data_IF_088721534410
#
_entry.id   IF_088721534410
#
_cell.length_a   1.000
_cell.length_b   1.000
_cell.length_c   1.000
_cell.angle_alpha   90.00
_cell.angle_beta   90.00
_cell.angle_gamma   90.00
#
_symmetry.space_group_name_H-M   'P 1'
#
loop_
_entity.id
_entity.type
_entity.pdbx_description
1 polymer ?
#
# COMPACT_ATOMS: atom_id res chain seq x y z
N UNK A 1 0.84 22.36 -23.32
CA UNK A 1 0.14 23.51 -22.04
C UNK A 1 0.28 22.17 -20.87
N UNK A 2 0.31 22.62 -19.54
CA UNK A 2 0.58 22.25 -18.46
C UNK A 2 -0.54 21.89 -18.20
N UNK A 3 -1.20 20.69 -18.22
CA UNK A 3 -2.51 20.53 -17.73
C UNK A 3 -2.52 20.81 -16.14
N UNK A 4 -2.90 21.81 -15.06
CA UNK A 4 -3.08 22.57 -14.38
C UNK A 4 -3.91 21.09 -13.30
N UNK A 5 -2.80 20.31 -12.52
CA UNK A 5 -3.84 19.60 -11.50
C UNK A 5 -4.59 20.16 -11.00
N UNK A 6 -5.74 19.33 -10.87
CA UNK A 6 -6.58 20.61 -10.03
C UNK A 6 -6.66 19.89 -8.36
N UNK A 7 -6.08 20.61 -7.41
CA UNK A 7 -5.65 20.08 -6.13
C UNK A 7 -7.39 20.18 -5.60
N UNK A 8 -8.47 21.05 -6.35
CA UNK A 8 -9.86 20.86 -5.27
C UNK A 8 -10.10 19.45 -5.29
N UNK A 9 -9.75 18.43 -6.10
CA UNK A 9 -9.80 17.03 -5.94
C UNK A 9 -9.74 16.33 -4.76
N UNK A 10 -8.88 16.64 -4.04
CA UNK A 10 -7.76 15.86 -3.27
C UNK A 10 -8.67 16.24 -1.86
N UNK A 11 -9.02 15.35 -1.33
CA UNK A 11 -10.12 15.55 0.00
C UNK A 11 -9.25 14.67 1.23
N UNK A 12 -9.30 15.39 2.02
CA UNK A 12 -8.35 14.84 3.86
C UNK A 12 -9.98 14.41 4.42
N UNK A 13 -9.40 13.23 4.78
CA UNK A 13 -10.69 12.69 5.74
C UNK A 13 -9.96 12.13 6.95
N UNK A 14 -10.79 12.36 8.27
CA UNK A 14 -9.89 11.79 9.82
C UNK A 14 -10.89 10.16 9.18
N UNK A 15 -9.45 9.25 9.73
CA UNK A 15 -9.60 7.97 9.62
C UNK A 15 -9.54 7.11 10.89
N UNK A 16 -9.52 5.73 10.89
CA UNK A 16 -9.03 5.12 11.78
C UNK A 16 -7.43 4.34 11.59
N UNK A 17 -6.87 3.16 11.98
CA UNK A 17 -5.28 3.58 11.75
C UNK A 17 -5.49 2.53 10.66
N UNK A 18 -6.34 1.81 10.07
CA UNK A 18 -6.83 1.48 8.84
C UNK A 18 -7.67 1.76 7.40
N UNK A 19 -7.96 2.72 7.53
CA UNK A 19 -8.02 3.95 6.53
C UNK A 19 -10.01 4.22 6.44
N UNK A 20 -10.09 3.85 7.40
CA UNK A 20 -11.69 3.79 7.46
C UNK A 20 -12.22 4.92 7.92
N UNK A 21 -13.00 5.79 6.82
CA UNK A 21 -13.44 7.30 7.14
C UNK A 21 -14.43 7.23 8.88
N UNK A 22 -13.93 8.17 9.57
CA UNK A 22 -14.64 8.14 10.49
C UNK A 22 -15.36 9.58 11.07
N UNK A 23 -16.22 9.67 11.49
CA UNK A 23 -17.08 11.04 11.93
C UNK A 23 -16.21 11.88 12.91
N UNK A 24 -15.72 12.54 12.46
CA UNK A 24 -15.04 13.46 13.50
C UNK A 24 -15.24 13.74 15.17
N UNK A 25 -16.94 13.75 14.94
CA UNK A 25 -17.82 14.51 16.06
C UNK A 25 -18.20 13.20 16.44
N UNK A 26 -17.88 11.59 16.41
CA UNK A 26 -18.20 10.40 17.15
C UNK A 26 -17.49 9.73 18.29
N UNK A 27 -17.99 9.56 19.52
CA UNK A 27 -16.92 9.34 20.33
C UNK A 27 -15.43 8.67 19.98
N UNK A 28 -14.61 8.75 20.39
CA UNK A 28 -13.24 8.00 20.05
C UNK A 28 -13.05 7.88 18.65
N UNK A 29 -13.44 9.09 17.79
CA UNK A 29 -12.81 9.12 16.65
C UNK A 29 -11.40 10.10 16.64
N UNK A 30 -11.24 10.63 17.42
CA UNK A 30 -10.18 11.76 17.90
C UNK A 30 -9.98 11.34 19.34
N UNK A 31 -8.45 10.22 19.55
CA UNK A 31 -7.70 10.37 21.07
C UNK A 31 -7.59 11.13 21.71
N UNK A 32 -7.84 11.39 23.10
CA UNK A 32 -7.75 12.34 24.33
C UNK A 32 -7.00 11.59 25.17
N UNK A 33 -5.89 11.74 25.39
CA UNK A 33 -4.89 11.46 26.49
C UNK A 33 -4.30 12.38 27.22
N UNK A 34 -5.24 12.41 28.51
CA UNK A 34 -4.61 13.22 29.75
C UNK A 34 -3.44 13.03 30.55
N UNK A 35 -2.43 13.49 30.51
CA UNK A 35 -1.22 12.97 30.72
C UNK A 35 -1.19 13.70 32.73
N UNK A 36 -1.32 14.70 32.59
CA UNK A 36 -0.86 14.95 33.53
C UNK A 36 -2.25 14.63 35.19
N UNK A 37 -1.59 13.85 36.21
CA UNK A 37 -1.87 13.46 37.15
C UNK A 37 -2.49 14.27 38.32
N UNK A 38 -3.91 13.67 38.56
CA UNK A 38 -4.76 14.66 39.41
C UNK A 38 -3.86 15.26 40.74
N UNK A 39 -3.04 14.52 41.28
CA UNK A 39 -2.12 14.64 42.12
C UNK A 39 -0.76 15.90 41.89
N UNK A 40 -1.03 16.27 41.26
CA UNK A 40 0.60 17.12 40.80
C UNK A 40 0.13 18.09 39.72
N UNK A 41 -1.21 19.02 39.42
CA UNK A 41 -1.29 19.90 38.85
C UNK A 41 -0.94 21.33 39.81
N UNK A 42 -0.27 22.07 39.09
CA UNK A 42 -0.29 23.58 39.77
C UNK A 42 -1.62 24.14 39.74
N UNK A 43 -1.86 24.61 41.20
CA UNK A 43 -3.11 25.46 41.31
C UNK A 43 -2.39 27.00 40.88
N UNK A 44 -3.36 27.07 39.93
CA UNK A 44 -3.47 28.82 39.68
C UNK A 44 -4.66 29.65 40.23
N UNK A 45 -4.29 30.27 41.19
CA UNK A 45 -5.47 30.94 41.61
C UNK A 45 -5.71 32.07 40.13
N UNK A 46 -7.38 32.17 40.39
CA UNK A 46 -7.68 33.12 39.31
C UNK A 46 -9.48 33.74 39.85
N UNK A 47 -9.26 34.81 40.10
CA UNK A 47 -10.05 35.93 40.41
C UNK A 47 -11.49 36.19 39.92
N UNK A 48 -12.49 35.85 39.78
CA UNK A 48 -13.62 35.90 38.65
C UNK A 48 -14.06 37.42 39.07
N UNK A 49 -15.25 37.93 37.84
CA UNK A 49 -15.02 39.32 37.90
C UNK A 49 -16.37 39.51 39.28
N UNK A 50 -16.79 38.74 39.73
CA UNK A 50 -17.58 38.30 41.32
C UNK A 50 -16.84 38.92 42.35
N UNK A 51 -15.88 38.67 42.64
CA UNK A 51 -14.49 39.14 43.46
C UNK A 51 -14.08 37.22 43.62
N UNK A 52 -14.80 36.23 43.71
CA UNK A 52 -14.21 35.03 44.38
C UNK A 52 -13.25 34.14 43.51
N UNK A 53 -12.46 33.53 44.59
CA UNK A 53 -10.96 33.37 44.05
C UNK A 53 -11.55 31.99 43.34
N UNK A 54 -10.98 31.22 42.43
CA UNK A 54 -10.88 30.03 41.92
C UNK A 54 -9.49 29.13 41.79
N UNK A 55 -9.28 27.80 42.27
CA UNK A 55 -8.32 27.26 41.75
C UNK A 55 -8.25 26.39 41.01
N UNK A 56 -7.67 26.49 39.64
CA UNK A 56 -7.71 26.36 38.19
C UNK A 56 -6.70 25.15 38.16
N UNK A 57 -6.90 24.49 37.91
CA UNK A 57 -6.12 23.00 37.33
C UNK A 57 -5.13 23.71 36.15
N UNK A 58 -3.81 23.12 35.96
CA UNK A 58 -2.92 23.38 34.77
C UNK A 58 -3.11 21.71 34.08
N UNK A 59 -3.53 21.58 33.19
CA UNK A 59 -3.69 20.13 32.35
C UNK A 59 -3.12 19.97 30.77
N UNK A 60 -2.25 18.79 30.82
CA UNK A 60 -1.63 18.39 29.06
C UNK A 60 -2.15 17.50 28.76
N UNK A 61 -3.08 17.41 27.48
CA UNK A 61 -3.96 16.62 27.26
C UNK A 61 -3.00 16.27 25.48
N UNK A 62 -2.81 15.35 25.46
CA UNK A 62 -2.27 14.49 23.60
C UNK A 62 -3.52 14.32 23.15
N UNK A 63 -3.60 15.05 22.10
CA UNK A 63 -4.87 14.90 20.68
C UNK A 63 -3.94 14.15 19.94
N UNK A 64 -4.46 12.50 19.55
CA UNK A 64 -3.90 12.21 18.49
C UNK A 64 -5.02 11.79 17.79
N UNK A 65 -4.72 10.88 16.13
CA UNK A 65 -5.64 10.24 15.41
C UNK A 65 -4.94 9.64 13.99
N UNK A 66 -5.47 9.43 13.52
CA UNK A 66 -5.35 9.15 11.65
C UNK A 66 -5.94 10.53 10.66
N UNK A 67 -5.22 10.81 9.52
CA UNK A 67 -6.00 10.97 8.41
C UNK A 67 -5.43 10.40 7.09
N UNK A 68 -6.48 10.36 5.93
CA UNK A 68 -6.17 9.88 5.07
C UNK A 68 -6.37 10.54 3.68
N UNK A 69 -6.01 10.82 3.11
CA UNK A 69 -5.89 11.78 1.54
C UNK A 69 -7.01 10.60 0.28
N UNK A 70 -7.84 11.38 -0.27
CA UNK A 70 -8.73 10.60 -1.18
C UNK A 70 -9.22 11.49 -1.91
N UNK A 71 -9.22 10.67 -3.50
CA UNK A 71 -8.93 11.59 -4.98
C UNK A 71 -10.18 10.74 -5.82
N UNK A 72 -10.97 11.73 -5.99
CA UNK A 72 -12.05 10.90 -7.01
C UNK A 72 -12.87 9.52 -6.05
N UNK A 73 -12.93 9.74 -4.60
CA UNK A 73 -13.36 8.70 -3.58
C UNK A 73 -12.53 7.87 -3.62
N UNK A 74 -11.27 7.78 -3.97
CA UNK A 74 -10.22 6.45 -3.67
C UNK A 74 -9.52 6.93 -2.88
N UNK A 75 -8.63 6.36 -1.66
CA UNK A 75 -7.73 6.43 -0.95
C UNK A 75 -6.40 6.45 -2.07
N UNK A 76 -5.25 7.93 -1.83
CA UNK A 76 -4.21 7.85 -2.49
C UNK A 76 -3.30 7.78 -1.21
N UNK A 77 -3.41 7.92 0.22
CA UNK A 77 -2.50 8.04 0.90
C UNK A 77 -2.60 6.83 2.23
N UNK A 78 -1.97 5.82 2.66
CA UNK A 78 -2.08 5.10 3.96
C UNK A 78 -2.70 6.37 4.68
N UNK A 79 -3.08 5.24 6.36
CA UNK A 79 -3.17 6.55 7.24
C UNK A 79 -2.05 7.06 7.73
N UNK A 80 -2.48 8.63 7.72
CA UNK A 80 -1.26 9.65 8.40
C UNK A 80 -1.21 9.66 9.81
N UNK A 81 -0.94 9.62 10.56
CA UNK A 81 -0.92 9.43 11.88
C UNK A 81 -0.88 11.45 12.33
N UNK A 82 -1.87 11.71 13.29
CA UNK A 82 -1.13 13.08 13.79
C UNK A 82 -1.15 13.03 14.92
N UNK A 83 -0.44 13.95 15.71
CA UNK A 83 -0.11 14.31 17.41
C UNK A 83 0.04 16.04 17.64
N UNK A 84 -0.94 15.87 18.73
CA UNK A 84 -0.42 17.18 19.41
C UNK A 84 -0.53 17.26 20.73
N UNK A 85 0.19 18.54 21.22
CA UNK A 85 0.14 18.64 22.85
C UNK A 85 -0.70 19.73 23.31
N UNK A 86 -1.62 19.76 23.84
CA UNK A 86 -2.09 20.97 24.56
C UNK A 86 -2.20 21.17 26.23
N UNK A 87 -1.63 22.28 25.97
CA UNK A 87 -1.56 22.99 27.73
C UNK A 87 -3.19 23.79 27.70
N UNK A 88 -4.17 23.20 28.88
CA UNK A 88 -5.11 23.76 29.06
C UNK A 88 -5.49 23.92 30.70
N UNK A 89 -5.88 25.37 30.66
CA UNK A 89 -6.77 25.21 32.76
C UNK A 89 -8.23 24.78 32.56
N UNK A 90 -8.28 23.85 33.68
CA UNK A 90 -9.90 24.08 34.08
C UNK A 90 -10.06 23.61 35.24
N UNK A 91 -11.07 24.42 36.02
CA UNK A 91 -11.53 23.92 37.11
C UNK A 91 -11.76 22.26 37.46
N UNK A 92 -11.12 21.50 38.35
CA UNK A 92 -11.39 20.40 38.35
C UNK A 92 -11.35 19.65 39.65
N UNK A 93 -12.47 19.96 40.20
CA UNK A 93 -12.39 19.66 41.78
C UNK A 93 -11.96 18.12 41.93
N UNK A 94 -11.74 17.33 43.27
CA UNK A 94 -10.91 16.16 43.31
C UNK A 94 -12.16 15.09 43.54
N UNK A 95 -12.01 13.94 42.64
CA UNK A 95 -13.18 13.69 42.38
C UNK A 95 -13.99 13.43 40.62
N UNK A 96 -13.42 14.54 40.51
CA UNK A 96 -14.25 14.79 38.55
C UNK A 96 -13.35 13.56 37.71
N UNK A 97 -14.13 13.62 36.60
CA UNK A 97 -13.75 13.02 35.27
C UNK A 97 -12.54 14.59 34.36
N UNK A 98 -12.02 14.17 33.43
CA UNK A 98 -12.17 14.80 32.66
C UNK A 98 -12.53 14.40 31.44
N UNK A 99 -13.43 14.93 30.52
CA UNK A 99 -14.08 14.62 29.26
C UNK A 99 -13.61 15.35 28.36
N UNK A 100 -13.36 15.08 27.13
CA UNK A 100 -12.98 15.35 26.14
C UNK A 100 -14.12 15.20 24.49
N UNK A 101 -14.40 16.24 23.88
CA UNK A 101 -15.51 16.14 22.99
C UNK A 101 -15.07 17.52 21.69
N UNK A 102 -14.81 16.71 20.38
CA UNK A 102 -14.55 17.50 19.20
C UNK A 102 -15.66 18.14 18.91
N UNK A 103 -15.60 19.46 18.69
CA UNK A 103 -16.38 20.70 18.02
C UNK A 103 -16.60 20.95 16.57
N UNK A 104 -15.25 20.86 16.78
CA UNK A 104 -15.12 21.61 15.17
C UNK A 104 -13.65 20.44 14.41
N UNK A 105 -13.52 19.84 13.24
CA UNK A 105 -12.62 19.06 12.31
C UNK A 105 -12.78 19.92 11.54
N UNK A 106 -11.87 20.49 10.84
CA UNK A 106 -11.25 20.64 9.50
C UNK A 106 -9.88 20.46 9.14
N UNK A 107 -9.97 19.31 8.00
CA UNK A 107 -8.83 18.91 7.09
C UNK A 107 -8.45 19.15 5.96
N UNK A 108 -7.46 20.66 5.46
CA UNK A 108 -7.22 20.84 4.76
C UNK A 108 -6.04 20.49 3.78
N UNK A 109 -6.09 20.61 2.35
CA UNK A 109 -4.47 20.31 1.49
C UNK A 109 -4.63 21.40 0.54
N UNK A 110 -3.46 21.86 1.19
CA UNK A 110 -2.58 22.46 0.11
C UNK A 110 -1.28 22.14 -1.00
N UNK A 111 -0.62 22.33 -1.90
CA UNK A 111 0.28 21.47 -2.29
C UNK A 111 0.16 21.80 -4.22
N UNK A 112 1.57 21.39 -4.15
CA UNK A 112 2.05 21.00 -5.93
C UNK A 112 2.35 19.67 -6.38
N UNK A 113 1.79 19.75 -7.55
CA UNK A 113 2.15 18.33 -8.65
C UNK A 113 3.14 18.51 -9.54
N UNK A 114 4.28 17.94 -9.36
CA UNK A 114 5.05 17.78 -10.69
C UNK A 114 4.50 16.29 -11.36
N UNK A 115 5.36 16.45 -12.58
CA UNK A 115 5.52 14.97 -12.87
C UNK A 115 5.41 13.73 -12.48
N UNK A 116 6.81 14.16 -11.37
CA UNK A 116 7.23 12.95 -10.73
C UNK A 116 7.04 12.83 -9.25
N UNK A 117 6.40 13.76 -8.71
CA UNK A 117 5.86 13.81 -7.31
C UNK A 117 4.66 14.68 -7.00
N UNK A 118 4.18 14.05 -5.65
CA UNK A 118 2.89 14.84 -5.20
C UNK A 118 2.96 15.42 -3.99
N UNK A 119 3.61 16.69 -3.69
CA UNK A 119 3.86 17.66 -2.49
C UNK A 119 3.05 18.02 -1.68
N UNK A 120 2.52 17.73 -0.81
CA UNK A 120 1.21 18.40 -0.14
C UNK A 120 1.37 18.66 1.38
N UNK A 121 0.95 20.00 1.51
CA UNK A 121 0.89 20.67 2.98
C UNK A 121 -0.58 20.07 3.55
N UNK A 122 -0.69 19.29 4.80
CA UNK A 122 -1.90 18.82 5.42
C UNK A 122 -2.17 19.98 6.40
N UNK A 123 -3.50 20.93 6.93
CA UNK A 123 -3.16 21.72 7.94
C UNK A 123 -4.67 20.82 8.35
N UNK A 124 -4.82 20.40 9.63
CA UNK A 124 -5.48 20.27 10.46
C UNK A 124 -5.71 21.11 11.80
N UNK A 125 -6.81 21.44 11.84
CA UNK A 125 -7.60 22.25 12.93
C UNK A 125 -8.66 21.26 13.66
N UNK A 126 -8.69 21.08 14.95
CA UNK A 126 -9.33 20.58 16.04
C UNK A 126 -9.59 21.41 17.00
N UNK A 127 -11.04 21.77 17.17
CA UNK A 127 -11.46 22.49 17.97
C UNK A 127 -11.86 21.39 19.06
N UNK A 128 -11.98 21.87 20.45
CA UNK A 128 -11.99 20.97 21.53
C UNK A 128 -12.48 21.57 22.37
N UNK A 129 -13.85 20.56 23.26
CA UNK A 129 -14.21 21.35 24.09
C UNK A 129 -14.00 20.10 25.80
N UNK A 130 -13.32 20.64 26.51
CA UNK A 130 -13.19 19.74 28.01
C UNK A 130 -13.70 19.57 29.05
N UNK A 131 -14.64 19.27 29.73
CA UNK A 131 -15.65 19.56 30.58
C UNK A 131 -14.82 18.72 31.41
N UNK A 132 -15.32 18.92 32.91
CA UNK A 132 -15.29 18.88 34.46
C UNK A 132 -16.25 18.20 35.01
N UNK A 133 -16.15 16.51 34.85
CA UNK A 133 -17.94 16.27 35.25
C UNK A 133 -17.57 15.29 36.43
N UNK A 134 -18.60 15.03 37.30
CA UNK A 134 -18.76 14.45 38.48
C UNK A 134 -20.16 13.65 38.49
N UNK A 135 -20.23 12.86 39.25
CA UNK A 135 -22.07 12.61 39.39
C UNK A 135 -21.65 13.25 40.87
N UNK A 136 -23.26 14.10 41.15
CA UNK A 136 -23.00 14.39 42.69
C UNK A 136 -25.04 14.34 42.82
N UNK A 137 -25.38 13.84 44.15
CA UNK A 137 -26.81 13.81 44.66
C UNK A 137 -27.67 15.02 44.39
N UNK A 138 -28.58 15.52 43.50
CA UNK A 138 -28.93 16.69 43.92
C UNK A 138 -30.82 16.37 44.66
N UNK A 139 -30.73 17.13 45.57
CA UNK A 139 -32.50 17.39 46.22
C UNK A 139 -33.04 18.03 45.40
N UNK A 140 -34.56 17.55 44.67
CA UNK A 140 -35.35 18.30 44.04
C UNK A 140 -36.54 18.28 44.42
N UNK A 141 -37.36 19.28 44.56
CA UNK A 141 -38.99 19.00 45.57
C UNK A 141 -39.78 18.29 43.85
N UNK A 142 -40.10 17.38 44.46
CA UNK A 142 -41.13 16.80 43.38
C UNK A 142 -42.77 16.83 44.01
N UNK A 143 -44.18 16.60 43.43
CA UNK A 143 -45.31 16.60 43.34
C UNK A 143 -45.84 15.30 43.69
N UNK A 144 -46.69 14.95 44.94
CA UNK A 144 -46.84 13.41 44.84
C UNK A 144 -48.60 13.65 44.55
N UNK A 145 -48.81 13.07 43.10
CA UNK A 145 -50.19 13.45 42.16
C UNK A 145 -51.60 12.36 43.14
N UNK A 146 -50.87 11.75 44.30
CA UNK A 146 -52.10 10.69 44.85
C UNK A 146 -53.71 11.23 45.34
N UNK A 147 -53.40 12.45 45.68
CA UNK A 147 -54.83 13.09 45.98
C UNK A 147 -55.10 14.00 45.56
N UNK A 148 -55.75 14.70 44.75
CA UNK A 148 -56.20 15.92 44.06
C UNK A 148 -56.90 16.95 44.82
N UNK A 149 -56.78 16.73 46.24
CA UNK A 149 -57.15 18.16 46.95
C UNK A 149 -56.25 18.50 48.05
N UNK A 150 -54.49 17.57 47.95
CA UNK A 150 -53.84 18.43 49.05
C UNK A 150 -52.24 17.88 48.05
N UNK A 151 -51.59 19.15 47.86
CA UNK A 151 -50.04 19.32 46.71
C UNK A 151 -49.15 19.13 48.38
N UNK A 152 -48.73 17.35 47.98
CA UNK A 152 -47.47 17.84 49.26
C UNK A 152 -46.64 17.82 48.73
N UNK A 153 -45.16 18.90 48.55
CA UNK A 153 -43.96 18.67 48.46
C UNK A 153 -42.93 17.63 49.13
N UNK A 154 -42.62 16.42 48.13
CA UNK A 154 -42.17 15.77 48.19
C UNK A 154 -40.18 16.17 48.27
N UNK A 155 -39.33 15.78 48.89
CA UNK A 155 -37.87 16.61 48.22
C UNK A 155 -37.39 14.43 47.76
N UNK A 156 -37.29 14.46 46.55
CA UNK A 156 -36.17 13.26 45.81
C UNK A 156 -35.06 13.55 46.08
N UNK A 157 -34.47 12.69 45.78
CA UNK A 157 -32.87 12.49 46.00
C UNK A 157 -32.66 12.19 43.97
N UNK A 158 -31.63 12.41 43.41
CA UNK A 158 -31.52 12.33 42.00
C UNK A 158 -30.20 12.32 41.42
N UNK A 159 -29.32 11.26 41.45
CA UNK A 159 -27.96 11.25 40.68
C UNK A 159 -27.69 11.75 39.87
N UNK A 160 -27.36 12.77 39.35
CA UNK A 160 -27.18 13.73 38.24
C UNK A 160 -25.37 13.86 38.02
N UNK A 161 -25.27 14.07 36.71
CA UNK A 161 -23.67 14.30 36.09
C UNK A 161 -23.40 16.12 36.03
N UNK A 162 -22.65 16.27 37.29
CA UNK A 162 -22.43 17.80 37.47
C UNK A 162 -21.40 18.16 36.52
N UNK A 163 -21.40 19.16 35.62
CA UNK A 163 -20.56 19.68 35.08
C UNK A 163 -19.98 21.27 35.39
N UNK A 164 -18.83 20.78 36.81
CA UNK A 164 -18.07 22.05 37.03
C UNK A 164 -17.46 23.19 36.57
N UNK A 165 -16.84 22.65 35.18
CA UNK A 165 -16.30 23.94 34.59
C UNK A 165 -15.89 23.17 33.00
N UNK A 166 -15.71 24.00 32.03
CA UNK A 166 -15.57 23.77 30.70
C UNK A 166 -14.51 25.09 29.76
N UNK A 167 -13.68 24.34 29.07
CA UNK A 167 -13.09 25.04 28.53
C UNK A 167 -12.96 24.65 26.82
N UNK A 168 -12.31 25.67 26.21
CA UNK A 168 -12.60 25.46 24.62
C UNK A 168 -10.57 25.80 24.58
N UNK A 169 -10.05 24.67 23.58
CA UNK A 169 -8.98 24.98 22.79
C UNK A 169 -9.08 24.15 21.19
N UNK A 170 -7.79 25.28 20.69
CA UNK A 170 -7.53 25.11 19.64
C UNK A 170 -6.49 23.86 19.08
N UNK A 171 -6.29 22.94 18.41
CA UNK A 171 -5.08 22.31 18.00
C UNK A 171 -4.94 22.64 16.38
N UNK A 172 -3.92 23.13 15.87
CA UNK A 172 -3.29 23.86 14.61
C UNK A 172 -2.31 22.56 14.00
N UNK A 173 -2.20 21.70 13.19
CA UNK A 173 -1.37 20.65 12.91
C UNK A 173 -1.06 20.52 11.39
N UNK A 174 0.11 20.89 11.31
CA UNK A 174 0.45 20.79 9.71
C UNK A 174 1.63 20.09 9.80
N UNK A 175 1.22 18.59 8.41
CA UNK A 175 2.04 18.03 7.85
C UNK A 175 2.60 17.76 6.58
N UNK A 176 3.72 17.53 6.15
CA UNK A 176 4.34 17.91 4.70
C UNK A 176 3.85 16.27 4.83
N UNK A 177 3.15 16.02 2.83
CA UNK A 177 3.32 14.34 2.41
C UNK A 177 3.81 14.67 1.25
N UNK A 178 5.03 13.72 1.28
CA UNK A 178 5.53 13.72 0.09
C UNK A 178 5.76 12.51 -0.62
N UNK A 179 4.89 12.60 -1.68
CA UNK A 179 4.55 11.17 -2.31
C UNK A 179 5.61 11.05 -3.85
N UNK A 180 6.65 10.16 -4.22
CA UNK A 180 8.08 10.18 -5.27
C UNK A 180 7.94 9.21 -5.98
N UNK A 181 7.74 9.04 -6.91
CA UNK A 181 8.18 7.84 -7.81
C UNK A 181 9.43 7.51 -7.76
N UNK A 182 9.67 6.46 -7.39
CA UNK A 182 10.92 5.33 -7.77
C UNK A 182 11.04 4.95 -8.62
N UNK A 183 11.99 5.70 -9.88
CA UNK A 183 11.90 5.11 -11.10
C UNK A 183 13.02 3.65 -11.13
N UNK A 184 12.77 2.81 -11.87
CA UNK A 184 12.96 1.55 -12.21
C UNK A 184 13.95 1.52 -13.70
N UNK A 185 15.00 1.48 -13.63
CA UNK A 185 15.90 0.94 -14.85
C UNK A 185 15.77 -0.65 -14.94
N UNK A 186 15.13 -1.08 -16.18
CA UNK A 186 15.08 -2.53 -16.41
C UNK A 186 15.99 -2.81 -17.43
N UNK A 187 17.02 -3.58 -17.65
CA UNK A 187 17.78 -4.49 -18.38
C UNK A 187 17.73 -6.21 -18.54
N UNK A 188 17.53 -6.39 -20.05
CA UNK A 188 17.09 -7.51 -20.23
C UNK A 188 18.48 -8.34 -21.11
N UNK A 189 19.19 -9.44 -20.27
CA UNK A 189 19.62 -9.70 -21.09
C UNK A 189 19.18 -11.19 -21.74
N UNK A 190 19.00 -11.48 -22.72
CA UNK A 190 18.29 -12.20 -23.97
C UNK A 190 19.03 -12.94 -24.48
N UNK A 191 19.14 -14.50 -24.76
CA UNK A 191 19.91 -15.55 -25.83
C UNK A 191 19.18 -16.47 -26.11
N UNK A 192 19.50 -17.66 -26.74
CA UNK A 192 19.08 -18.44 -27.57
C UNK A 192 19.61 -19.99 -26.46
N UNK A 193 19.12 -20.88 -26.61
CA UNK A 193 19.68 -22.11 -25.96
C UNK A 193 19.98 -22.77 -26.99
N UNK A 194 20.92 -23.80 -27.45
CA UNK A 194 21.56 -24.04 -28.10
C UNK A 194 21.13 -25.96 -28.31
N UNK A 195 20.86 -26.39 -26.99
CA UNK A 195 20.15 -27.73 -26.47
C UNK A 195 21.04 -28.16 -25.99
N UNK A 196 22.32 -27.63 -25.66
CA UNK A 196 23.32 -28.44 -25.06
C UNK A 196 24.13 -27.98 -23.83
N UNK A 197 24.31 -26.70 -24.23
CA UNK A 197 24.99 -25.80 -22.85
C UNK A 197 24.15 -25.51 -21.85
N UNK A 198 25.08 -25.29 -20.72
CA UNK A 198 24.41 -24.98 -19.34
C UNK A 198 25.26 -23.66 -18.77
N UNK A 199 26.18 -23.36 -19.10
CA UNK A 199 26.49 -22.10 -19.46
C UNK A 199 26.40 -21.32 -20.14
N UNK A 200 26.29 -19.80 -20.28
CA UNK A 200 25.97 -18.54 -20.87
C UNK A 200 26.77 -17.52 -20.66
N UNK A 201 27.41 -16.52 -21.25
CA UNK A 201 28.23 -15.71 -21.54
C UNK A 201 27.84 -14.32 -21.89
N UNK A 202 28.65 -12.99 -21.70
CA UNK A 202 28.10 -11.86 -22.75
C UNK A 202 28.01 -12.61 -24.41
N UNK A 203 28.66 -13.07 -24.55
CA UNK A 203 29.09 -13.19 -25.65
C UNK A 203 27.61 -14.69 -26.73
N UNK A 204 26.78 -15.04 -25.40
CA UNK A 204 25.81 -15.59 -26.07
C UNK A 204 24.51 -14.09 -26.08
N UNK A 205 24.83 -13.43 -26.05
CA UNK A 205 23.73 -11.97 -25.55
C UNK A 205 23.37 -11.64 -27.14
N UNK A 206 21.88 -11.85 -27.08
CA UNK A 206 21.66 -11.15 -28.85
C UNK A 206 21.33 -9.56 -28.87
N UNK A 207 22.61 -9.15 -29.03
CA UNK A 207 22.92 -7.63 -28.97
C UNK A 207 21.83 -6.72 -29.61
N UNK A 208 20.72 -7.10 -30.43
CA UNK A 208 19.77 -6.08 -30.61
C UNK A 208 19.15 -5.78 -29.66
N UNK A 209 18.66 -6.59 -28.70
CA UNK A 209 18.04 -6.56 -27.83
C UNK A 209 18.71 -6.04 -26.27
N UNK A 210 20.23 -5.80 -26.38
CA UNK A 210 20.76 -5.19 -25.12
C UNK A 210 22.02 -5.69 -25.67
N UNK A 211 22.91 -4.83 -25.05
CA UNK A 211 24.68 -4.84 -24.98
C UNK A 211 25.43 -4.86 -23.60
N UNK A 212 25.00 -5.10 -22.80
CA UNK A 212 25.57 -4.50 -21.25
C UNK A 212 26.10 -5.96 -20.82
N UNK A 213 25.76 -7.66 -21.30
CA UNK A 213 25.58 -8.91 -20.97
C UNK A 213 25.58 -9.12 -19.82
N UNK A 214 25.53 -10.09 -19.23
CA UNK A 214 24.96 -10.13 -17.81
C UNK A 214 25.23 -9.42 -16.52
N UNK A 215 24.80 -8.67 -16.17
CA UNK A 215 25.01 -7.78 -14.73
C UNK A 215 25.20 -7.94 -13.92
N UNK A 216 26.85 -7.51 -12.85
CA UNK A 216 26.55 -7.87 -11.40
C UNK A 216 25.30 -7.91 -10.82
N UNK A 217 24.84 -9.05 -9.91
CA UNK A 217 24.06 -9.25 -9.39
C UNK A 217 24.10 -7.64 -7.83
N UNK A 218 24.96 -7.45 -7.52
CA UNK A 218 25.45 -6.34 -6.64
C UNK A 218 25.04 -5.56 -7.11
N UNK A 219 25.32 -5.27 -8.17
CA UNK A 219 25.00 -3.91 -9.10
C UNK A 219 23.43 -3.80 -9.74
N UNK A 220 22.51 -4.44 -9.03
CA UNK A 220 21.24 -4.76 -9.20
C UNK A 220 20.35 -4.37 -7.99
N UNK A 221 18.57 -4.12 -8.36
CA UNK A 221 18.30 -4.53 -6.67
C UNK A 221 17.85 -6.36 -7.06
N UNK A 222 17.16 -6.21 -7.76
CA UNK A 222 17.06 -8.07 -7.92
C UNK A 222 16.89 -7.97 -9.45
N UNK A 223 17.08 -9.58 -9.89
CA UNK A 223 16.89 -10.05 -11.28
C UNK A 223 16.03 -10.99 -11.25
N UNK A 224 15.46 -12.01 -12.29
CA UNK A 224 14.72 -12.94 -11.91
C UNK A 224 15.12 -13.56 -14.03
N UNK A 225 15.07 -14.71 -13.87
CA UNK A 225 15.83 -15.49 -14.98
C UNK A 225 14.05 -16.76 -15.73
N UNK A 226 14.05 -16.62 -16.72
CA UNK A 226 12.97 -16.93 -17.99
C UNK A 226 13.64 -17.83 -18.55
N UNK A 227 13.11 -19.26 -18.91
CA UNK A 227 13.55 -20.19 -19.66
C UNK A 227 12.28 -20.99 -20.48
N UNK A 228 12.46 -20.30 -21.66
CA UNK A 228 10.96 -20.63 -22.67
C UNK A 228 9.53 -20.10 -22.22
N UNK A 229 9.93 -18.80 -21.45
CA UNK A 229 8.78 -18.59 -20.86
C UNK A 229 7.91 -18.69 -19.36
N UNK A 230 8.67 -19.47 -18.69
CA UNK A 230 8.71 -20.36 -17.39
C UNK A 230 9.83 -19.53 -16.54
N UNK A 231 9.27 -19.23 -15.74
CA UNK A 231 10.18 -18.67 -14.37
C UNK A 231 10.83 -19.70 -13.71
N UNK A 232 12.16 -19.58 -13.53
CA UNK A 232 13.10 -20.10 -12.74
C UNK A 232 13.39 -20.27 -11.46
N UNK A 233 13.11 -20.74 -10.37
CA UNK A 233 13.69 -20.80 -9.22
C UNK A 233 15.43 -20.22 -9.12
N UNK A 234 15.68 -19.71 -8.06
CA UNK A 234 17.04 -19.02 -7.77
C UNK A 234 18.30 -20.26 -7.13
N UNK A 235 17.73 -21.71 -7.08
CA UNK A 235 18.00 -22.59 -6.38
C UNK A 235 18.77 -23.72 -8.29
N UNK A 236 18.26 -23.41 -9.19
CA UNK A 236 18.32 -23.97 -10.32
C UNK A 236 19.45 -23.38 -11.00
N UNK A 237 20.00 -22.19 -11.07
CA UNK A 237 21.34 -21.45 -11.44
C UNK A 237 21.93 -21.03 -10.87
N UNK A 238 22.80 -20.02 -10.86
CA UNK A 238 23.75 -19.08 -10.35
C UNK A 238 24.26 -18.19 -11.41
N UNK A 239 23.94 -16.88 -11.37
CA UNK A 239 24.39 -15.50 -12.00
C UNK A 239 26.05 -15.11 -11.11
N UNK A 240 26.94 -14.65 -11.81
CA UNK A 240 27.79 -13.67 -11.45
C UNK A 240 27.70 -12.88 -12.90
N UNK A 241 28.68 -11.44 -13.10
CA UNK A 241 28.98 -10.75 -13.65
C UNK A 241 29.83 -11.41 -14.99
N UNK A 242 28.88 -11.20 -16.13
CA UNK A 242 29.24 -12.19 -17.01
C UNK A 242 29.08 -13.55 -17.47
N UNK A 243 28.35 -14.06 -16.21
CA UNK A 243 28.02 -15.44 -16.46
C UNK A 243 26.59 -16.09 -15.96
N UNK A 244 26.38 -16.86 -16.63
CA UNK A 244 25.04 -17.80 -16.27
C UNK A 244 25.20 -19.11 -16.29
N UNK A 245 25.39 -19.83 -15.00
CA UNK A 245 25.38 -21.10 -14.89
C UNK A 245 24.09 -22.13 -15.05
N UNK A 246 23.30 -23.20 -15.15
CA UNK A 246 22.46 -23.54 -14.79
C UNK A 246 22.36 -24.76 -14.34
N UNK A 247 22.03 -25.46 -13.33
CA UNK A 247 22.59 -26.84 -12.18
C UNK A 247 21.83 -27.57 -12.00
N UNK A 248 20.82 -27.48 -13.20
CA UNK A 248 19.40 -28.10 -13.81
C UNK A 248 20.24 -29.49 -14.22
N UNK A 249 19.37 -30.62 -14.53
CA UNK A 249 20.02 -31.54 -14.85
C UNK A 249 19.31 -31.78 -16.40
N UNK A 250 18.75 -31.38 -17.01
CA UNK A 250 18.50 -31.26 -18.22
C UNK A 250 18.88 -29.75 -18.57
N UNK A 251 19.18 -29.61 -20.02
CA UNK A 251 19.62 -28.43 -20.93
C UNK A 251 18.31 -27.58 -21.71
N UNK A 252 18.14 -26.50 -21.61
CA UNK A 252 17.13 -25.94 -22.21
C UNK A 252 16.64 -26.60 -23.93
N UNK A 253 15.67 -26.75 -24.17
CA UNK A 253 15.43 -27.20 -25.73
C UNK A 253 16.46 -25.73 -26.43
N UNK A 254 16.72 -26.77 -27.94
CA UNK A 254 17.01 -26.18 -28.53
C UNK A 254 16.83 -24.77 -29.20
N UNK A 255 17.14 -23.92 -29.07
CA UNK A 255 16.23 -22.35 -29.72
C UNK A 255 15.12 -21.68 -29.05
N UNK A 256 15.54 -22.65 -27.28
CA UNK A 256 14.59 -22.13 -26.39
C UNK A 256 14.82 -20.15 -26.23
N UNK A 257 14.54 -19.98 -25.39
CA UNK A 257 14.47 -18.23 -25.38
C UNK A 257 14.65 -18.64 -23.60
N UNK A 258 16.26 -18.11 -23.28
CA UNK A 258 16.45 -16.96 -22.05
C UNK A 258 16.41 -16.13 -21.81
N UNK A 259 15.88 -14.73 -21.12
CA UNK A 259 16.14 -13.87 -20.54
C UNK A 259 15.91 -13.92 -18.73
N UNK A 260 17.13 -12.63 -19.13
CA UNK A 260 17.54 -12.48 -17.37
C UNK A 260 16.79 -10.76 -17.59
N UNK A 261 16.20 -10.98 -16.61
CA UNK A 261 15.42 -9.28 -16.45
C UNK A 261 15.94 -8.76 -15.40
N UNK A 262 17.34 -7.99 -14.90
CA UNK A 262 17.58 -7.27 -14.38
C UNK A 262 16.93 -5.85 -14.14
N UNK A 263 16.00 -5.68 -12.39
CA UNK A 263 15.31 -3.91 -12.40
C UNK A 263 16.64 -3.68 -11.13
N UNK A 264 16.85 -2.61 -11.25
CA UNK A 264 17.65 -1.48 -10.70
C UNK A 264 17.09 -0.26 -10.23
N UNK A 265 16.50 -0.28 -8.66
CA UNK A 265 15.80 1.09 -8.66
C UNK A 265 17.23 1.67 -6.92
N UNK A 266 17.13 2.57 -7.40
CA UNK A 266 17.76 3.67 -6.34
C UNK A 266 16.91 4.67 -5.78
N UNK A 267 17.62 5.20 -4.66
CA UNK A 267 17.29 6.19 -3.61
C UNK A 267 17.30 7.13 -4.29
N UNK A 268 17.07 8.31 -3.28
CA UNK A 268 17.31 9.88 -3.74
C UNK A 268 18.63 10.39 -3.67
N UNK A 269 19.50 9.28 -3.57
CA UNK A 269 21.04 9.64 -3.24
C UNK A 269 21.57 8.89 -4.72
N UNK A 270 20.96 8.12 -5.18
CA UNK A 270 21.51 6.88 -6.44
C UNK A 270 21.74 6.07 -5.83
N UNK A 271 21.69 6.01 -4.75
CA UNK A 271 22.32 3.82 -4.04
C UNK A 271 21.34 3.54 -4.37
N UNK A 272 21.75 2.18 -4.71
CA UNK A 272 20.78 0.98 -5.25
C UNK A 272 19.65 0.00 -4.17
N UNK A 273 18.25 0.19 -4.04
CA UNK A 273 17.68 -0.38 -3.23
C UNK A 273 17.65 -1.67 -3.13
N UNK A 274 17.86 -2.55 -2.13
CA UNK A 274 18.79 -4.09 -1.81
C UNK A 274 17.09 -4.34 -1.78
N UNK A 275 16.79 -5.64 -2.24
CA UNK A 275 15.65 -6.40 -2.62
C UNK A 275 15.91 -7.86 -2.32
N UNK A 276 14.80 -8.61 -2.11
CA UNK A 276 14.95 -9.75 -2.34
C UNK A 276 13.35 -10.71 -2.99
N UNK A 277 13.83 -11.93 -3.56
CA UNK A 277 12.91 -12.58 -4.24
C UNK A 277 12.99 -13.76 -3.37
N UNK A 278 11.79 -14.13 -3.09
CA UNK A 278 11.14 -15.51 -3.02
C UNK A 278 10.24 -16.45 -3.43
N UNK A 279 10.39 -17.54 -3.90
CA UNK A 279 9.35 -18.36 -4.79
C UNK A 279 8.81 -19.33 -3.62
N UNK A 280 8.02 -19.50 -3.90
CA UNK A 280 6.40 -20.66 -3.64
C UNK A 280 6.44 -21.61 -4.99
N UNK A 281 7.06 -22.73 -4.72
CA UNK A 281 6.62 -23.63 -6.19
C UNK A 281 5.55 -24.94 -5.82
N UNK A 282 4.55 -25.10 -6.71
CA UNK A 282 3.90 -26.09 -6.21
C UNK A 282 3.50 -27.32 -7.51
N UNK A 283 2.90 -28.16 -7.80
CA UNK A 283 2.15 -28.74 -8.45
C UNK A 283 0.76 -29.04 -8.83
N UNK A 284 0.27 -28.86 -9.94
CA UNK A 284 -1.58 -28.46 -9.67
C UNK A 284 -1.93 -30.40 -9.53
N UNK A 285 -2.54 -30.35 -8.55
CA UNK A 285 -2.96 -31.94 -8.90
C UNK A 285 -4.27 -32.27 -9.57
N UNK A 286 -4.80 -31.30 -10.23
CA UNK A 286 -5.81 -31.41 -11.36
C UNK A 286 -7.06 -31.25 -10.36
N UNK A 287 -7.32 -30.74 -9.29
CA UNK A 287 -8.31 -30.92 -8.59
C UNK A 287 -8.69 -29.79 -7.39
N UNK A 288 -7.55 -29.23 -6.52
CA UNK A 288 -7.70 -28.15 -5.65
C UNK A 288 -7.57 -26.85 -6.31
N UNK A 289 -8.08 -26.04 -5.82
CA UNK A 289 -7.93 -24.49 -6.02
C UNK A 289 -6.89 -24.21 -5.06
N UNK A 290 -7.34 -24.65 -3.77
CA UNK A 290 -6.34 -23.99 -2.47
C UNK A 290 -5.09 -25.14 -2.14
N UNK A 291 -4.07 -24.02 -1.94
CA UNK A 291 -2.55 -24.59 -1.94
C UNK A 291 -1.93 -23.99 -0.58
N UNK A 292 -1.38 -24.73 -0.06
CA UNK A 292 -1.01 -24.09 1.13
C UNK A 292 0.68 -24.68 1.69
N UNK A 293 1.12 -23.92 2.80
CA UNK A 293 2.84 -24.27 2.93
C UNK A 293 3.12 -25.60 2.75
N UNK A 294 2.07 -26.94 2.99
CA UNK A 294 2.35 -28.05 2.37
C UNK A 294 2.48 -28.89 1.52
N UNK A 295 2.23 -28.00 0.22
CA UNK A 295 2.42 -28.09 -0.99
C UNK A 295 3.78 -27.69 -1.59
N UNK A 296 4.43 -27.12 -0.68
CA UNK A 296 5.78 -25.97 -1.63
C UNK A 296 6.80 -27.29 -1.72
N UNK A 297 7.15 -27.32 -3.23
CA UNK A 297 7.96 -28.31 -3.66
C UNK A 297 9.73 -27.69 -2.55
N UNK A 298 9.85 -28.60 -1.90
CA UNK A 298 10.61 -27.93 -1.11
C UNK A 298 12.64 -28.11 -1.00
N UNK A 299 12.41 -28.68 -2.23
CA UNK A 299 13.06 -28.49 -3.57
C UNK A 299 13.75 -27.20 -3.98
N UNK A 300 12.78 -26.74 -4.19
CA UNK A 300 12.75 -24.94 -5.07
C UNK A 300 13.06 -23.67 -3.42
N UNK A 301 12.42 -24.26 -2.21
CA UNK A 301 12.27 -23.39 -1.39
C UNK A 301 11.37 -24.01 -0.26
N UNK A 302 11.71 -23.31 1.11
CA UNK A 302 11.27 -23.65 2.49
C UNK A 302 10.35 -22.57 3.20
N UNK A 303 10.14 -21.79 2.73
CA UNK A 303 9.75 -20.35 3.05
C UNK A 303 8.15 -20.77 3.30
N UNK A 304 7.59 -21.43 2.50
CA UNK A 304 6.09 -21.38 2.39
C UNK A 304 5.85 -19.94 1.43
N UNK A 305 3.87 -19.77 1.81
CA UNK A 305 3.43 -18.36 1.22
C UNK A 305 3.96 -17.44 2.15
N UNK A 306 4.22 -16.12 1.80
CA UNK A 306 4.65 -15.31 2.59
C UNK A 306 3.80 -14.77 3.31
N UNK A 307 3.24 -13.75 4.01
CA UNK A 307 2.24 -12.57 4.01
C UNK A 307 2.42 -11.46 3.68
N UNK A 308 1.44 -11.36 2.39
CA UNK A 308 1.70 -10.34 1.89
C UNK A 308 1.60 -8.57 2.20
N UNK A 309 1.29 -8.69 3.81
CA UNK A 309 1.96 -7.50 4.29
C UNK A 309 3.79 -7.10 4.65
N UNK A 310 4.21 -8.46 4.28
CA UNK A 310 5.35 -8.22 4.18
C UNK A 310 6.30 -8.37 3.20
N UNK A 311 5.61 -8.12 2.36
CA UNK A 311 6.51 -8.08 0.71
C UNK A 311 6.33 -6.64 0.40
N UNK A 312 6.75 -6.28 -1.21
CA UNK A 312 6.42 -5.26 -1.22
C UNK A 312 5.62 -5.60 -2.84
N UNK A 313 5.26 -7.02 -3.33
CA UNK A 313 4.48 -7.16 -4.22
C UNK A 313 4.21 -8.98 -4.70
N UNK A 314 3.29 -9.08 -5.18
CA UNK A 314 3.32 -10.98 -5.85
C UNK A 314 2.92 -10.88 -6.92
N UNK A 315 3.62 -11.66 -7.33
CA UNK A 315 3.00 -12.22 -8.98
C UNK A 315 2.95 -13.84 -8.81
N UNK A 316 1.85 -14.07 -9.68
CA UNK A 316 1.38 -15.23 -9.94
C UNK A 316 1.89 -16.29 -11.17
N UNK A 317 2.20 -16.79 -11.21
CA UNK A 317 2.28 -17.79 -12.40
C UNK A 317 1.90 -19.36 -12.57
N UNK A 318 1.01 -19.51 -13.69
CA UNK A 318 0.33 -20.59 -13.58
C UNK A 318 0.50 -21.14 -15.31
N UNK A 319 1.39 -22.24 -15.16
CA UNK A 319 2.19 -22.75 -16.41
C UNK A 319 2.67 -21.44 -17.25
N UNK A 320 3.69 -20.71 -16.54
CA UNK A 320 4.45 -19.70 -16.82
C UNK A 320 3.68 -18.52 -17.50
N UNK A 321 2.28 -18.59 -17.59
CA UNK A 321 1.48 -17.39 -17.57
C UNK A 321 0.94 -16.52 -16.50
N UNK A 322 1.57 -15.15 -16.56
CA UNK A 322 1.71 -14.07 -15.18
C UNK A 322 -0.22 -14.18 -14.99
N UNK A 323 -0.76 -14.27 -13.81
CA UNK A 323 -2.25 -14.33 -13.73
C UNK A 323 -2.63 -12.77 -13.42
N UNK A 324 -3.53 -12.30 -13.54
CA UNK A 324 -4.03 -10.96 -13.05
C UNK A 324 -4.67 -11.56 -11.88
N UNK A 325 -4.21 -10.40 -10.53
CA UNK A 325 -4.59 -10.14 -9.31
C UNK A 325 -6.02 -10.13 -9.25
N UNK A 326 -7.10 -10.26 -9.74
CA UNK A 326 -8.45 -11.14 -9.51
C UNK A 326 -8.64 -12.41 -9.23
N UNK A 327 -7.34 -12.83 -10.04
CA UNK A 327 -7.90 -14.12 -10.56
C UNK A 327 -7.42 -15.66 -9.07
N UNK A 328 -6.95 -14.21 -8.15
CA UNK A 328 -6.63 -15.35 -6.94
C UNK A 328 -6.73 -14.39 -5.48
N UNK A 329 -6.40 -15.31 -4.18
CA UNK A 329 -6.11 -14.46 -3.40
C UNK A 329 -5.30 -15.10 -2.20
N UNK A 330 -3.89 -14.29 -1.78
CA UNK A 330 -2.74 -14.76 -1.03
C UNK A 330 -3.31 -14.32 0.35
N UNK A 331 -2.80 -15.23 1.30
CA UNK A 331 -2.63 -15.18 2.72
C UNK A 331 -1.73 -15.34 3.42
N UNK A 332 -0.75 -15.29 4.37
CA UNK A 332 0.15 -16.06 5.15
C UNK A 332 0.15 -17.39 4.69
N UNK A 333 0.77 -18.61 4.68
CA UNK A 333 0.24 -20.16 4.11
C UNK A 333 -0.67 -20.43 3.31
N UNK A 334 -1.57 -19.52 2.58
CA UNK A 334 -2.36 -19.65 1.66
C UNK A 334 -2.63 -19.27 0.36
N UNK A 335 -2.60 -20.03 -0.82
CA UNK A 335 -3.40 -19.07 -2.24
C UNK A 335 -4.27 -19.85 -2.50
N UNK A 336 -5.18 -19.26 -3.07
CA UNK A 336 -6.76 -19.59 -3.24
C UNK A 336 -6.70 -18.83 -4.84
N UNK A 337 -7.03 -19.85 -5.89
CA UNK A 337 -7.68 -19.83 -7.20
C UNK A 337 -8.91 -19.36 -7.16
N UNK A 338 -9.23 -18.08 -7.63
CA UNK A 338 -10.73 -17.72 -7.49
C UNK A 338 -11.24 -17.93 -9.50
N UNK A 339 -10.62 -18.33 -9.74
CA UNK A 339 -11.24 -18.92 -11.43
C UNK A 339 -12.02 -20.11 -11.67
N UNK A 340 -12.92 -20.43 -12.56
CA UNK A 340 -13.98 -21.43 -12.57
C UNK A 340 -12.98 -22.76 -12.81
N UNK A 341 -12.22 -22.38 -13.89
CA UNK A 341 -11.08 -24.00 -13.96
C UNK A 341 -10.22 -23.98 -12.91
N UNK A 342 -9.57 -25.59 -13.05
CA UNK A 342 -8.33 -25.89 -12.09
C UNK A 342 -7.59 -26.22 -12.99
N UNK A 343 -6.16 -25.50 -12.71
CA UNK A 343 -4.94 -25.80 -13.38
C UNK A 343 -4.91 -27.41 -13.78
N UNK A 344 -4.70 -28.07 -14.86
CA UNK A 344 -4.60 -29.68 -15.18
C UNK A 344 -3.19 -30.27 -13.71
N UNK A 345 -3.62 -31.52 -13.62
CA UNK A 345 -2.90 -32.19 -13.19
C UNK A 345 -1.16 -31.95 -13.68
N UNK A 346 0.24 -31.62 -12.94
CA UNK A 346 0.98 -31.41 -13.61
C UNK A 346 1.49 -29.80 -13.76
N UNK A 347 0.59 -28.87 -13.85
CA UNK A 347 0.46 -27.96 -14.27
C UNK A 347 1.79 -27.65 -13.07
N UNK A 348 2.98 -26.57 -13.33
CA UNK A 348 3.63 -25.89 -12.66
C UNK A 348 2.66 -24.46 -12.43
N UNK A 349 2.72 -24.22 -11.19
CA UNK A 349 2.42 -22.71 -10.17
C UNK A 349 3.00 -22.23 -9.27
N UNK A 350 3.42 -20.93 -9.60
CA UNK A 350 4.73 -20.10 -8.97
C UNK A 350 4.13 -18.99 -8.66
N UNK A 351 4.59 -18.80 -7.05
CA UNK A 351 4.41 -17.78 -6.39
C UNK A 351 5.27 -17.08 -6.56
N UNK A 352 6.23 -15.78 -7.10
CA UNK A 352 7.07 -14.84 -6.63
C UNK A 352 7.00 -13.63 -5.73
N UNK A 353 7.20 -13.88 -4.43
CA UNK A 353 7.31 -12.34 -3.82
C UNK A 353 8.73 -11.83 -3.99
N UNK A 354 8.45 -10.41 -4.37
CA UNK A 354 9.55 -9.36 -3.91
C UNK A 354 9.52 -8.22 -3.26
N UNK A 355 10.55 -8.19 -2.41
CA UNK A 355 10.77 -7.23 -1.02
C UNK A 355 11.70 -6.73 -1.59
N UNK A 356 11.33 -4.89 -1.76
CA UNK A 356 12.26 -3.90 -1.98
C UNK A 356 12.17 -3.14 -0.37
N UNK A 357 13.76 -2.99 -0.07
CA UNK A 357 14.02 -2.49 1.30
C UNK A 357 14.54 -1.55 1.36
N UNK A 358 14.09 -0.53 2.01
CA UNK A 358 14.84 0.80 2.36
C UNK A 358 16.53 0.63 3.15
N UNK A 359 17.39 1.27 3.14
CA UNK A 359 18.42 0.90 3.93
C UNK A 359 18.12 1.25 5.71
N UNK A 360 17.34 1.37 5.89
CA UNK A 360 16.62 1.36 7.62
C UNK A 360 16.05 0.63 7.51
N UNK A 361 15.33 -0.94 6.47
CA UNK A 361 15.27 -2.09 6.57
C UNK A 361 13.47 -2.44 6.44
N UNK A 362 12.74 -0.65 6.41
CA UNK A 362 11.41 -0.43 6.00
C UNK A 362 11.19 -1.18 4.77
N UNK A 363 10.27 -1.57 4.27
CA UNK A 363 9.61 -2.47 3.06
C UNK A 363 9.18 -1.03 2.14
N UNK A 364 9.24 -1.14 1.00
CA UNK A 364 8.66 -0.40 0.16
C UNK A 364 7.21 -0.81 -0.68
N UNK A 365 6.20 -0.52 -0.19
CA UNK A 365 5.07 -1.28 -0.71
C UNK A 365 4.68 -0.65 -1.88
N UNK A 366 4.80 -1.65 -3.35
CA UNK A 366 4.65 -1.79 -4.86
C UNK A 366 2.98 -1.37 -4.87
N UNK A 367 2.63 -0.57 -5.96
CA UNK A 367 1.16 -0.84 -6.19
C UNK A 367 1.36 -1.64 -7.68
N UNK A 368 0.78 -2.87 -8.18
CA UNK A 368 0.95 -3.48 -9.66
C UNK A 368 -0.10 -3.27 -10.06
N UNK A 369 -0.46 -3.02 -11.58
CA UNK A 369 -1.76 -3.52 -12.44
C UNK A 369 -1.08 -3.73 -14.13
N UNK A 370 -1.78 -4.61 -14.52
CA UNK A 370 -1.54 -5.94 -15.08
C UNK A 370 -3.24 -5.16 -16.60
N UNK A 371 -2.42 -4.89 -17.43
CA UNK A 371 -3.57 -4.38 -18.62
C UNK A 371 -3.35 -5.71 -19.80
N UNK A 372 -4.42 -6.21 -19.26
CA UNK A 372 -5.01 -7.89 -20.39
C UNK A 372 -5.62 -7.23 -21.27
N UNK A 373 -5.03 -8.46 -22.25
CA UNK A 373 -5.49 -8.30 -24.01
C UNK A 373 -5.83 -9.49 -24.85
N UNK A 374 -6.12 -9.74 -25.65
CA UNK A 374 -5.99 -10.97 -26.74
C UNK A 374 -5.16 -10.58 -27.73
N UNK A 375 -4.29 -11.39 -28.38
CA UNK A 375 -3.97 -10.52 -29.69
C UNK A 375 -4.94 -10.80 -30.98
N UNK A 376 -4.77 -9.43 -31.69
CA UNK A 376 -6.04 -9.45 -32.27
C UNK A 376 -5.60 -9.77 -34.15
N UNK A 377 -4.21 -10.05 -34.09
CA UNK A 377 -3.51 -9.93 -35.64
C UNK A 377 -3.32 -8.51 -36.02
N UNK A 378 -3.13 -7.91 -34.97
CA UNK A 378 -2.52 -5.76 -34.79
C UNK A 378 -1.45 -6.05 -34.01
N UNK A 379 -0.29 -4.45 -34.58
CA UNK A 379 0.56 -4.18 -33.50
C UNK A 379 -0.05 -3.57 -32.38
N UNK A 380 -1.01 -2.27 -32.90
CA UNK A 380 -1.66 -1.41 -32.13
C UNK A 380 -2.74 -1.88 -30.82
N UNK A 381 -2.42 -1.95 -29.61
CA UNK A 381 -3.36 -1.55 -28.61
C UNK A 381 -3.69 -0.65 -28.10
N UNK A 382 -5.53 -0.55 -27.64
CA UNK A 382 -5.61 0.73 -26.92
C UNK A 382 -6.24 0.59 -25.78
N UNK A 383 -6.97 1.51 -24.73
CA UNK A 383 -7.66 0.96 -23.42
C UNK A 383 -8.94 0.26 -24.32
N UNK A 384 -9.43 0.41 -25.19
CA UNK A 384 -10.52 -0.77 -25.89
C UNK A 384 -10.46 -2.14 -25.89
N UNK A 385 -8.95 -2.61 -26.25
CA UNK A 385 -8.52 -3.88 -25.74
C UNK A 385 -8.43 -4.34 -25.19
N UNK A 386 -8.67 -3.68 -23.61
CA UNK A 386 -8.30 -4.02 -22.59
C UNK A 386 -9.55 -5.19 -22.22
N UNK A 387 -9.38 -6.61 -21.45
CA UNK A 387 -10.63 -7.36 -21.07
C UNK A 387 -10.68 -7.38 -19.63
N UNK A 388 -12.14 -6.21 -20.05
CA UNK A 388 -12.59 -5.39 -18.73
C UNK A 388 -12.80 -6.47 -17.55
N UNK A 389 -12.82 -7.56 -17.41
CA UNK A 389 -13.05 -8.53 -16.42
C UNK A 389 -12.07 -8.93 -15.56
N UNK A 390 -10.59 -8.42 -15.82
CA UNK A 390 -9.28 -8.04 -15.09
C UNK A 390 -9.11 -6.80 -14.65
N UNK A 391 -9.28 -5.68 -14.99
CA UNK A 391 -9.07 -4.60 -14.92
C UNK A 391 -9.71 -3.37 -15.49
N UNK A 392 -9.78 -1.94 -15.27
CA UNK A 392 -10.21 -1.36 -16.25
C UNK A 392 -9.81 0.25 -16.26
N UNK A 393 -8.42 0.54 -15.61
CA UNK A 393 -7.54 1.55 -15.67
C UNK A 393 -6.88 1.77 -17.02
N UNK A 394 -7.05 1.35 -18.09
CA UNK A 394 -6.34 1.21 -19.25
C UNK A 394 -4.78 1.10 -19.03
N UNK A 395 -4.49 1.41 -20.38
CA UNK A 395 -2.63 1.54 -20.19
C UNK A 395 -1.68 2.79 -19.76
N UNK A 396 -1.49 2.51 -18.36
CA UNK A 396 -1.18 3.27 -17.55
C UNK A 396 0.17 4.41 -18.30
N UNK A 397 0.42 5.61 -17.96
CA UNK A 397 1.52 6.40 -18.30
C UNK A 397 2.78 5.82 -17.65
N UNK A 398 3.69 5.35 -18.41
CA UNK A 398 5.24 5.25 -18.51
C UNK A 398 5.73 6.56 -17.21
N UNK A 399 5.75 7.06 -17.12
CA UNK A 399 6.22 8.41 -17.06
C UNK A 399 5.69 8.11 -15.45
N UNK A 400 4.80 7.95 -15.33
CA UNK A 400 3.69 7.83 -13.22
C UNK A 400 3.77 6.12 -13.00
N UNK A 401 4.81 5.33 -13.63
CA UNK A 401 5.14 4.29 -13.09
C UNK A 401 6.45 3.89 -13.12
N UNK A 402 7.13 3.01 -11.81
CA UNK A 402 8.20 2.75 -11.53
C UNK A 402 9.34 1.92 -12.88
N UNK A 403 8.48 1.24 -13.22
CA UNK A 403 8.94 0.16 -14.88
C UNK A 403 7.82 -0.54 -15.13
N UNK A 404 7.71 -1.47 -16.17
CA UNK A 404 6.73 -2.27 -16.83
C UNK A 404 7.21 -3.43 -17.43
N UNK A 405 6.78 -4.34 -17.37
CA UNK A 405 7.29 -5.91 -18.49
C UNK A 405 5.94 -6.37 -19.21
N UNK A 406 6.30 -6.26 -20.41
CA UNK A 406 5.69 -6.86 -21.62
C UNK A 406 5.59 -8.76 -21.85
N UNK A 407 4.49 -9.06 -21.78
CA UNK A 407 4.45 -10.73 -21.92
C UNK A 407 3.34 -11.03 -22.50
N UNK A 408 3.61 -11.83 -23.61
CA UNK A 408 3.32 -12.45 -24.54
C UNK A 408 3.31 -14.17 -24.68
N UNK A 409 2.10 -14.43 -24.48
CA UNK A 409 2.40 -16.21 -24.57
C UNK A 409 2.72 -16.91 -23.49
N UNK A 410 3.16 -15.92 -22.22
CA UNK A 410 4.28 -16.41 -21.48
C UNK A 410 5.51 -15.96 -21.13
N UNK A 411 6.16 -15.20 -22.62
CA UNK A 411 7.13 -15.01 -22.77
C UNK A 411 7.19 -13.33 -22.74
N UNK A 412 8.15 -12.96 -21.57
CA UNK A 412 8.59 -11.49 -21.53
C UNK A 412 9.58 -11.11 -22.80
N UNK A 413 8.78 -9.45 -23.08
CA UNK A 413 9.65 -9.45 -24.42
C UNK A 413 10.50 -7.91 -24.69
N UNK A 414 11.71 -8.32 -25.09
CA UNK A 414 12.54 -7.00 -25.26
C UNK A 414 11.56 -5.85 -25.36
N UNK A 415 12.89 -4.89 -24.56
CA UNK A 415 11.87 -3.51 -24.76
C UNK A 415 12.19 -2.77 -26.01
N UNK A 416 13.07 -3.16 -26.98
CA UNK A 416 13.22 -2.98 -28.66
C UNK A 416 11.53 -2.93 -28.87
N UNK A 417 11.22 -4.31 -28.84
CA UNK A 417 10.00 -4.74 -29.41
C UNK A 417 8.54 -4.15 -29.00
N UNK A 418 8.57 -3.41 -28.02
CA UNK A 418 7.30 -2.69 -28.09
C UNK A 418 7.33 -1.10 -27.80
N UNK A 419 6.25 -0.15 -27.85
CA UNK A 419 6.37 1.00 -27.39
C UNK A 419 5.39 1.74 -26.49
N UNK A 420 5.41 1.71 -25.01
CA UNK A 420 4.48 2.23 -24.31
C UNK A 420 4.18 3.81 -24.52
N UNK A 421 3.06 3.82 -23.99
CA UNK A 421 2.33 5.21 -23.94
C UNK A 421 1.14 5.46 -23.40
N UNK A 422 0.64 6.36 -22.60
CA UNK A 422 -0.42 6.30 -22.04
C UNK A 422 -1.78 5.78 -23.15
N UNK A 423 -2.73 5.14 -22.88
CA UNK A 423 -3.39 4.62 -23.56
C UNK A 423 -2.85 4.00 -24.87
N UNK A 424 -1.98 3.47 -25.12
CA UNK A 424 -1.28 3.13 -26.26
C UNK A 424 -0.15 2.04 -26.03
N UNK A 425 -0.23 1.04 -26.44
CA UNK A 425 0.81 -0.08 -27.17
C UNK A 425 1.16 -0.58 -27.96
N UNK A 426 1.88 -0.23 -28.54
CA UNK A 426 2.60 -1.22 -30.35
C UNK A 426 3.72 -1.80 -29.92
N UNK A 427 3.21 -2.94 -30.35
CA UNK A 427 4.27 -3.87 -31.16
C UNK A 427 5.14 -3.31 -32.26
N UNK A 428 6.45 -3.73 -31.97
CA UNK A 428 7.60 -3.11 -32.94
C UNK A 428 8.35 -4.06 -33.97
N UNK A 429 8.20 -5.42 -33.96
CA UNK A 429 8.06 -6.83 -34.16
C UNK A 429 7.98 -6.59 -35.94
N UNK A 430 8.75 -7.18 -37.02
CA UNK A 430 8.20 -7.69 -37.89
C UNK A 430 7.13 -8.63 -37.86
N UNK A 431 6.82 -9.28 -37.30
CA UNK A 431 5.74 -10.57 -36.86
C UNK A 431 4.77 -10.15 -36.15
N UNK A 432 3.81 -10.52 -36.51
CA UNK A 432 2.95 -10.62 -35.53
C UNK A 432 2.53 -11.63 -34.77
N UNK A 433 2.79 -11.96 -33.17
CA UNK A 433 2.14 -12.32 -32.21
C UNK A 433 1.20 -13.77 -32.49
N UNK A 434 1.05 -15.09 -32.39
CA UNK A 434 -0.35 -15.70 -32.43
C UNK A 434 -1.48 -15.26 -32.02
N UNK A 435 -2.78 -15.14 -33.19
CA UNK A 435 -3.81 -14.79 -32.79
C UNK A 435 -4.39 -15.56 -31.45
N UNK A 436 -5.45 -14.96 -30.50
CA UNK A 436 -6.14 -15.31 -29.31
C UNK A 436 -4.66 -15.89 -28.51
N UNK A 437 -3.29 -15.54 -28.51
CA UNK A 437 -2.78 -15.70 -27.32
C UNK A 437 -2.66 -14.25 -26.61
N UNK A 438 -2.49 -14.93 -24.80
CA UNK A 438 -2.38 -13.74 -23.81
C UNK A 438 -1.11 -12.53 -24.15
N UNK A 439 -1.52 -11.40 -23.95
CA UNK A 439 -0.91 -9.99 -23.74
C UNK A 439 -1.18 -9.54 -22.37
N UNK A 440 0.04 -9.66 -21.60
CA UNK A 440 0.17 -9.43 -19.84
C UNK A 440 1.15 -7.83 -19.95
N UNK A 441 0.67 -6.81 -19.69
CA UNK A 441 1.26 -5.47 -20.21
C UNK A 441 1.50 -5.19 -18.09
N UNK A 442 2.45 -5.63 -17.47
CA UNK A 442 2.40 -5.79 -15.81
C UNK A 442 3.49 -3.99 -15.73
N UNK A 443 2.76 -3.41 -14.93
CA UNK A 443 2.91 -1.79 -14.61
C UNK A 443 3.20 -2.07 -13.00
N UNK A 444 4.40 -1.45 -12.75
CA UNK A 444 4.89 -1.64 -10.89
C UNK A 444 4.70 -0.24 -10.51
N UNK A 445 4.48 0.42 -9.36
CA UNK A 445 4.64 1.69 -8.82
C UNK A 445 4.89 1.56 -7.34
N UNK A 446 6.13 2.17 -7.16
CA UNK A 446 6.86 1.92 -6.15
C UNK A 446 7.11 3.48 -6.15
N UNK A 447 7.10 4.37 -4.27
CA UNK A 447 6.86 5.63 -4.12
C UNK A 447 7.75 5.69 -2.49
N UNK A 448 8.69 6.26 -2.59
CA UNK A 448 9.04 7.05 -1.52
C UNK A 448 7.61 7.61 -1.05
N UNK A 449 7.54 7.18 0.59
CA UNK A 449 6.42 7.90 1.71
C UNK A 449 7.03 8.58 2.29
#
# INVERSE_FOLDING_TARGET
>A
MLSSFNLSKIKCYLTDKYGNILDPYSPNAISYINITPFNMADPKQVQLSSGKILLINKFIVIVKGYISLFKDGNPISKPIPFKAFKTYYLYAPKGTNVNFKTHYFKCSVNGYHSNNSLDLSIKITINTIAHSEAQVDLIIPTIDIGNINDFEIIKECITVTKIFDHTFFSNVINIKYKKEIIKGEVYQYNSLSDGIKKTYTNGDEITIYGNRGILDPQKVSYFTLYINGILQPSITYSIEEGLLILKTKDVPPKNAPLTISFVTLKDKNGMILPAEVYHFNTISDGIKKEFTNEDELKLYGDKGIIDPEKVSFINLYINGVLQPSVNYVVKKGLLILLTSDIPQKGVPITLEFIIIKNFDGRIFKAKTYIYNALVQGKKIYTNEDELKIYGNKGILDPEKISYYNLFINSVIQPFNNYSVQKGLLTLNTGDLPLKGSPISLQFISIYYL
#
